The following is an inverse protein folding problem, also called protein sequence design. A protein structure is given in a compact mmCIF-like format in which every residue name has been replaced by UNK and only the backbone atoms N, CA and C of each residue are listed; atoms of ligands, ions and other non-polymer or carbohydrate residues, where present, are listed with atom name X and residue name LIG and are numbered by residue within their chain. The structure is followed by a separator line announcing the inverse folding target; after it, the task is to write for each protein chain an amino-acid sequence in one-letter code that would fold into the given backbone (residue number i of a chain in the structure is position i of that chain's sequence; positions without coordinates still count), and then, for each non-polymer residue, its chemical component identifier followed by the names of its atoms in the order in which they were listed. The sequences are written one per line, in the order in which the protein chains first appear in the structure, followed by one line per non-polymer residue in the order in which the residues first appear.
data_IF_049357535701
#
_entry.id   IF_049357535701
#
_cell.length_a   1.000
_cell.length_b   1.000
_cell.length_c   1.000
_cell.angle_alpha   90.00
_cell.angle_beta   90.00
_cell.angle_gamma   90.00
#
_symmetry.space_group_name_H-M   'P 1'
#
loop_
_entity.id
_entity.type
_entity.pdbx_description
1 polymer ?
#
# COMPACT_ATOMS: atom_id res chain seq x y z
N UNK A 1 -9.79 -4.12 -8.90
CA UNK A 1 -8.59 -3.71 -9.66
C UNK A 1 -9.70 -2.65 -10.81
N UNK A 2 -9.33 -1.26 -10.85
CA UNK A 2 -10.01 -0.97 -11.80
C UNK A 2 -8.76 -0.76 -13.11
N UNK A 3 -9.38 -1.26 -14.09
CA UNK A 3 -9.49 -1.74 -15.61
C UNK A 3 -8.93 -0.39 -16.07
N UNK A 4 -7.09 -0.28 -16.18
CA UNK A 4 -6.72 1.20 -17.10
C UNK A 4 -7.87 1.51 -18.74
N UNK A 5 -8.23 2.00 -19.03
CA UNK A 5 -8.31 1.82 -20.50
C UNK A 5 -7.49 2.53 -21.00
N UNK A 6 -7.07 1.36 -22.16
CA UNK A 6 -6.12 2.17 -23.04
C UNK A 6 -6.46 2.83 -23.90
N UNK A 7 -7.98 3.70 -24.07
CA UNK A 7 -8.33 4.99 -24.67
C UNK A 7 -8.70 5.82 -23.70
N UNK A 8 -7.78 6.16 -22.54
CA UNK A 8 -8.04 6.84 -21.89
C UNK A 8 -6.79 8.26 -22.13
N UNK A 9 -6.15 8.76 -22.91
CA UNK A 9 -5.81 9.98 -23.35
C UNK A 9 -5.64 10.97 -23.53
N UNK A 10 -5.19 12.24 -24.01
CA UNK A 10 -5.41 13.19 -24.46
C UNK A 10 -4.44 13.29 -25.54
N UNK A 11 -3.29 12.60 -25.79
CA UNK A 11 -1.94 13.45 -26.83
C UNK A 11 -1.90 12.05 -27.65
N UNK A 12 -1.42 11.91 -28.85
CA UNK A 12 -0.88 11.23 -29.38
C UNK A 12 0.09 11.25 -30.06
N UNK A 13 1.42 10.86 -30.55
CA UNK A 13 2.42 11.29 -30.69
C UNK A 13 2.73 10.33 -31.98
N UNK A 14 3.67 10.45 -32.99
CA UNK A 14 4.69 9.31 -33.94
C UNK A 14 6.27 9.88 -33.77
N UNK A 15 6.68 8.58 -33.28
CA UNK A 15 7.77 8.53 -33.17
C UNK A 15 8.55 7.19 -33.88
N UNK A 16 9.76 7.16 -34.30
CA UNK A 16 10.53 6.16 -34.93
C UNK A 16 11.70 5.85 -34.57
N UNK A 17 11.84 4.51 -33.66
CA UNK A 17 13.30 4.05 -32.58
C UNK A 17 13.55 2.86 -33.38
N UNK A 18 14.90 2.75 -33.12
CA UNK A 18 15.34 1.76 -33.80
C UNK A 18 14.63 0.67 -35.16
N UNK A 19 15.11 2.17 -36.08
CA UNK A 19 14.09 1.08 -37.60
C UNK A 19 12.76 0.91 -37.33
N UNK A 20 12.23 0.91 -36.20
CA UNK A 20 10.52 0.90 -36.42
C UNK A 20 9.64 1.93 -36.14
N UNK A 21 8.55 2.33 -36.56
CA UNK A 21 7.43 3.63 -36.60
C UNK A 21 6.54 3.51 -35.28
N UNK A 22 6.39 3.85 -34.35
CA UNK A 22 5.13 3.83 -33.64
C UNK A 22 4.31 5.19 -33.20
N UNK A 23 3.07 4.67 -33.08
CA UNK A 23 1.79 5.58 -32.52
C UNK A 23 2.29 5.52 -31.21
N UNK A 24 2.22 7.12 -29.93
CA UNK A 24 2.42 6.62 -28.97
C UNK A 24 1.46 7.88 -28.17
N UNK A 25 1.05 7.49 -27.07
CA UNK A 25 0.16 7.55 -26.29
C UNK A 25 0.19 8.39 -25.21
N UNK A 26 -0.05 9.77 -24.67
CA UNK A 26 0.31 9.76 -23.29
C UNK A 26 -0.37 9.41 -21.76
N UNK A 27 -1.02 8.23 -22.28
CA UNK A 27 -1.22 7.17 -21.08
C UNK A 27 0.10 6.10 -21.16
N UNK A 28 0.56 6.31 -21.86
CA UNK A 28 1.92 4.90 -21.94
C UNK A 28 1.79 3.99 -22.93
N UNK A 29 0.82 4.04 -23.86
CA UNK A 29 0.14 2.60 -24.50
C UNK A 29 0.90 3.38 -25.80
N UNK A 30 1.02 2.03 -26.53
CA UNK A 30 2.08 2.21 -27.57
C UNK A 30 1.28 1.33 -28.66
N UNK A 31 1.26 1.71 -29.87
CA UNK A 31 1.39 0.72 -31.13
C UNK A 31 2.46 1.12 -32.10
N UNK A 32 2.88 -0.50 -33.02
CA UNK A 32 3.81 -0.65 -33.78
C UNK A 32 3.29 -0.57 -35.18
N UNK A 33 3.72 0.52 -35.50
CA UNK A 33 2.90 -0.21 -37.37
C UNK A 33 4.18 -0.64 -38.12
N UNK A 34 3.20 -1.28 -39.02
CA UNK A 34 4.19 -2.49 -39.92
C UNK A 34 5.21 -1.66 -40.60
N UNK A 35 6.60 -2.54 -41.15
CA UNK A 35 7.60 -2.08 -41.93
C UNK A 35 7.12 -1.92 -43.47
N UNK A 36 6.08 -3.07 -43.84
CA UNK A 36 5.45 -3.17 -45.00
C UNK A 36 4.17 -2.94 -44.72
N UNK A 37 3.60 -2.41 -45.30
CA UNK A 37 1.63 -2.07 -44.85
C UNK A 37 1.22 -3.23 -45.70
N UNK A 38 1.42 -4.08 -46.58
CA UNK A 38 1.00 -5.24 -47.40
C UNK A 38 0.87 -6.14 -46.50
N UNK A 39 2.03 -6.09 -45.49
CA UNK A 39 2.17 -7.46 -44.88
C UNK A 39 2.43 -7.30 -43.13
N UNK A 40 1.63 -6.91 -42.83
CA UNK A 40 1.70 -6.67 -41.47
C UNK A 40 1.86 -7.86 -40.50
N UNK A 41 2.56 -7.28 -39.15
CA UNK A 41 2.89 -8.45 -38.57
C UNK A 41 1.76 -8.68 -37.53
N UNK A 42 1.40 -10.18 -36.94
CA UNK A 42 0.91 -10.13 -36.19
C UNK A 42 0.25 -9.48 -35.12
N UNK A 43 1.32 -8.62 -34.99
CA UNK A 43 1.23 -7.76 -33.41
C UNK A 43 1.25 -6.21 -33.84
N UNK A 44 1.67 -5.84 -35.05
CA UNK A 44 1.25 -4.75 -35.49
C UNK A 44 -0.01 -4.00 -35.37
N UNK A 45 -0.02 -2.68 -35.29
CA UNK A 45 -1.31 -1.97 -35.59
C UNK A 45 -2.66 -3.03 -34.25
N UNK A 46 -1.90 -2.92 -32.94
CA UNK A 46 -2.48 -3.06 -31.96
C UNK A 46 -1.85 -1.94 -30.75
N UNK A 47 -2.66 -1.92 -29.72
CA UNK A 47 -2.49 -0.71 -28.76
C UNK A 47 -2.39 -1.61 -27.71
N UNK A 48 -1.23 -1.61 -26.95
CA UNK A 48 -0.48 -1.92 -25.74
C UNK A 48 0.31 -1.51 -25.27
N UNK A 49 0.04 -1.75 -24.05
CA UNK A 49 0.84 -1.00 -22.34
C UNK A 49 2.59 -1.67 -22.69
N UNK A 50 2.30 -3.22 -23.13
CA UNK A 50 3.73 -3.62 -23.45
C UNK A 50 3.36 -4.99 -22.63
N UNK A 51 4.28 -6.26 -22.52
CA UNK A 51 4.47 -7.08 -21.52
C UNK A 51 5.69 -7.12 -20.82
N UNK A 52 5.35 -7.77 -19.69
CA UNK A 52 6.22 -6.82 -18.47
C UNK A 52 7.84 -8.39 -18.52
N UNK A 53 9.19 -8.15 -19.07
CA UNK A 53 9.75 -8.95 -18.45
C UNK A 53 10.44 -9.45 -17.63
N UNK A 54 10.38 -10.10 -17.53
CA UNK A 54 10.78 -10.92 -15.68
C UNK A 54 12.23 -10.29 -14.86
N UNK A 55 12.95 -10.37 -15.99
CA UNK A 55 14.38 -10.19 -15.48
C UNK A 55 14.37 -8.24 -15.10
N UNK A 56 13.81 -7.66 -15.70
CA UNK A 56 13.88 -5.79 -15.08
C UNK A 56 12.83 -5.73 -14.88
N UNK A 57 11.39 -6.01 -15.00
CA UNK A 57 10.52 -5.17 -14.80
C UNK A 57 9.54 -4.11 -15.31
N UNK A 58 10.69 -4.07 -16.97
CA UNK A 58 9.96 -3.25 -17.59
C UNK A 58 9.19 -3.93 -18.93
N UNK A 59 7.70 -2.97 -19.10
CA UNK A 59 7.44 -3.22 -20.11
C UNK A 59 7.97 -2.99 -21.72
N UNK A 60 7.69 -4.66 -22.36
CA UNK A 60 8.27 -4.16 -23.57
C UNK A 60 7.13 -4.67 -24.96
N UNK A 61 7.38 -4.20 -26.30
CA UNK A 61 6.75 -4.48 -27.33
C UNK A 61 8.01 -4.77 -28.37
N UNK A 62 8.06 -6.19 -28.55
CA UNK A 62 9.08 -6.53 -29.43
C UNK A 62 10.61 -6.82 -29.16
N UNK A 63 10.78 -6.79 -27.51
CA UNK A 63 11.96 -6.66 -27.18
C UNK A 63 12.50 -5.07 -26.97
N UNK A 64 11.70 -4.03 -27.29
CA UNK A 64 12.34 -2.85 -26.72
C UNK A 64 11.22 -1.85 -25.69
N UNK A 65 11.93 -1.77 -25.12
CA UNK A 65 11.30 -1.30 -23.59
C UNK A 65 10.21 0.20 -24.13
N UNK A 66 9.16 -0.46 -23.34
CA UNK A 66 8.21 0.73 -23.73
C UNK A 66 8.11 2.31 -23.27
N UNK A 67 8.92 2.37 -22.35
CA UNK A 67 9.24 3.87 -21.66
C UNK A 67 10.08 4.68 -22.21
N UNK A 68 11.49 3.58 -23.02
CA UNK A 68 12.11 4.77 -23.96
C UNK A 68 11.51 5.10 -24.75
N UNK A 69 10.22 4.19 -25.58
CA UNK A 69 9.49 4.98 -27.16
C UNK A 69 8.94 5.99 -26.65
N UNK A 70 7.93 5.95 -25.07
CA UNK A 70 7.25 7.21 -24.70
C UNK A 70 8.47 8.29 -24.11
N UNK A 71 9.31 8.09 -23.38
CA UNK A 71 10.33 9.03 -23.52
C UNK A 71 10.72 10.02 -24.62
N UNK A 72 11.00 9.10 -25.35
CA UNK A 72 11.56 10.17 -26.82
C UNK A 72 10.61 10.17 -27.52
N UNK A 73 9.36 9.95 -27.61
CA UNK A 73 8.22 10.67 -28.01
C UNK A 73 7.66 11.85 -27.42
N UNK A 74 7.32 11.92 -26.25
CA UNK A 74 7.10 12.75 -25.37
C UNK A 74 7.71 14.22 -24.42
N UNK A 75 9.40 13.37 -24.47
CA UNK A 75 10.53 14.54 -23.47
C UNK A 75 11.55 14.75 -24.85
N UNK A 76 11.40 13.75 -26.11
CA UNK A 76 12.60 14.49 -26.97
C UNK A 76 13.80 13.90 -26.68
N UNK A 77 14.71 13.77 -27.56
CA UNK A 77 15.95 13.08 -27.05
C UNK A 77 16.84 13.74 -25.74
N UNK A 78 17.61 12.86 -24.76
CA UNK A 78 18.15 13.15 -23.72
C UNK A 78 19.31 13.91 -24.05
N UNK A 79 19.66 15.04 -23.61
CA UNK A 79 21.07 16.02 -23.54
C UNK A 79 21.98 14.87 -23.56
N UNK A 80 22.41 13.81 -23.16
CA UNK A 80 23.56 13.52 -23.42
C UNK A 80 23.21 11.77 -23.66
N UNK A 81 23.98 10.88 -24.28
CA UNK A 81 24.20 9.56 -24.40
C UNK A 81 24.19 8.82 -22.92
N UNK A 82 24.57 9.08 -21.76
CA UNK A 82 24.88 8.61 -20.74
C UNK A 82 22.97 8.66 -20.04
N UNK A 83 22.35 9.50 -20.35
CA UNK A 83 21.50 9.49 -19.89
C UNK A 83 20.22 7.93 -20.02
N UNK A 84 19.47 7.96 -18.83
CA UNK A 84 18.72 6.57 -18.85
C UNK A 84 17.19 7.16 -18.44
N UNK A 85 15.92 6.53 -18.42
CA UNK A 85 14.93 7.44 -18.35
C UNK A 85 14.45 6.64 -17.22
N UNK A 86 13.87 7.56 -16.07
CA UNK A 86 13.79 6.92 -14.04
C UNK A 86 12.10 7.43 -14.57
N UNK A 87 11.49 6.49 -13.81
CA UNK A 87 10.17 6.52 -13.45
C UNK A 87 10.41 7.37 -11.73
N UNK A 88 9.47 8.24 -11.48
CA UNK A 88 9.75 9.44 -10.55
C UNK A 88 8.81 8.50 -9.55
N UNK A 89 7.79 7.56 -9.70
CA UNK A 89 6.77 6.60 -8.93
C UNK A 89 7.51 5.37 -8.74
N UNK A 90 9.24 5.09 -9.27
CA UNK A 90 9.23 4.00 -9.08
C UNK A 90 8.72 2.99 -9.63
N UNK A 91 7.47 2.81 -10.36
CA UNK A 91 6.75 1.93 -10.59
C UNK A 91 6.66 1.63 -12.53
N UNK A 92 7.78 1.10 -12.71
CA UNK A 92 8.01 0.39 -14.36
C UNK A 92 6.98 0.34 -15.17
N UNK A 93 5.99 -0.18 -14.83
CA UNK A 93 4.49 -0.24 -15.58
C UNK A 93 3.76 1.12 -15.72
N UNK A 94 3.88 2.40 -15.15
CA UNK A 94 3.64 3.67 -15.13
C UNK A 94 4.42 4.33 -16.24
N UNK A 95 4.43 4.08 -17.31
CA UNK A 95 4.77 5.01 -18.44
C UNK A 95 4.25 5.92 -18.85
N UNK A 96 3.44 7.03 -18.40
CA UNK A 96 3.10 8.08 -18.67
C UNK A 96 3.90 9.36 -18.43
N UNK A 97 4.36 9.66 -20.11
CA UNK A 97 4.87 10.76 -20.06
C UNK A 97 5.47 11.83 -18.70
N UNK A 98 4.82 11.96 -17.88
CA UNK A 98 4.70 12.95 -16.50
C UNK A 98 5.03 12.43 -15.19
N UNK A 99 5.31 10.82 -15.56
CA UNK A 99 6.06 9.79 -14.66
C UNK A 99 7.63 9.88 -14.73
N UNK A 100 8.19 10.16 -16.23
CA UNK A 100 9.34 9.62 -16.81
C UNK A 100 10.40 11.04 -16.64
N UNK A 101 11.53 10.85 -16.74
CA UNK A 101 12.53 11.99 -16.73
C UNK A 101 13.48 11.05 -17.03
N UNK A 102 14.90 12.34 -18.21
CA UNK A 102 16.12 12.34 -18.52
C UNK A 102 17.49 12.20 -17.21
N UNK A 103 17.97 11.48 -16.87
CA UNK A 103 18.56 11.38 -15.79
C UNK A 103 20.00 10.44 -15.55
N UNK A 104 21.06 10.81 -15.38
CA UNK A 104 22.28 9.99 -15.14
C UNK A 104 21.85 9.05 -13.81
N UNK A 105 22.22 7.43 -13.83
CA UNK A 105 22.31 6.58 -12.94
C UNK A 105 22.54 7.69 -11.42
N UNK A 106 23.52 8.22 -11.16
CA UNK A 106 24.12 8.75 -10.45
C UNK A 106 22.84 9.80 -9.94
N UNK A 107 22.44 10.26 -10.78
CA UNK A 107 21.14 11.46 -10.59
C UNK A 107 20.09 11.22 -9.87
N UNK A 108 19.69 9.81 -10.30
CA UNK A 108 18.71 9.03 -10.12
C UNK A 108 18.37 8.72 -8.25
N UNK A 109 19.45 8.05 -8.40
CA UNK A 109 19.75 7.55 -6.64
C UNK A 109 20.11 8.68 -5.93
N UNK A 110 20.63 9.88 -6.27
CA UNK A 110 20.60 11.14 -5.31
C UNK A 110 19.13 12.02 -5.45
N UNK A 111 18.68 11.95 -6.42
CA UNK A 111 17.10 13.15 -6.70
C UNK A 111 15.99 12.21 -6.82
N UNK A 112 15.84 10.66 -6.75
CA UNK A 112 14.71 10.37 -6.16
C UNK A 112 14.89 9.91 -4.49
N UNK A 113 13.73 10.91 -3.68
CA UNK A 113 14.08 9.72 -2.66
C UNK A 113 13.54 8.84 -1.96
N UNK A 114 12.63 8.50 -2.88
CA UNK A 114 12.35 6.90 -2.65
C UNK A 114 13.49 5.79 -3.20
N UNK A 115 14.20 6.22 -4.20
CA UNK A 115 15.34 5.46 -4.28
C UNK A 115 16.50 5.83 -3.44
N UNK A 116 16.63 6.96 -2.88
CA UNK A 116 17.98 7.62 -1.88
C UNK A 116 17.61 6.75 -0.58
N UNK A 117 16.20 6.59 -0.29
CA UNK A 117 16.08 5.88 0.87
C UNK A 117 16.19 4.02 1.39
N UNK A 118 15.76 3.56 -0.08
CA UNK A 118 16.49 2.58 -0.34
C UNK A 118 17.79 2.53 -0.07
N UNK A 119 18.48 2.92 -0.89
CA UNK A 119 20.02 2.79 -0.96
C UNK A 119 21.08 2.77 0.48
N UNK A 120 20.08 4.10 1.08
CA UNK A 120 20.38 4.35 2.46
C UNK A 120 20.15 2.96 3.68
N UNK A 121 19.16 2.25 3.25
CA UNK A 121 18.64 1.06 4.47
C UNK A 121 19.44 0.06 3.65
N UNK A 122 19.71 -0.30 2.49
CA UNK A 122 20.52 -1.40 1.44
C UNK A 122 22.03 -0.87 1.84
N UNK A 123 22.57 -0.02 1.80
CA UNK A 123 23.86 0.48 2.42
C UNK A 123 24.43 1.46 3.64
N UNK A 124 23.44 1.00 4.46
CA UNK A 124 23.58 2.17 5.43
C UNK A 124 23.37 3.35 5.46
N UNK A 125 24.13 4.20 4.45
CA UNK A 125 24.14 5.15 4.20
C UNK A 125 24.67 5.89 3.02
N UNK A 126 24.31 7.15 2.44
CA UNK A 126 24.64 7.62 1.08
C UNK A 126 26.10 7.74 1.64
N UNK A 127 26.36 8.05 2.20
CA UNK A 127 28.17 7.98 1.94
C UNK A 127 28.81 6.89 1.39
N UNK A 128 28.17 5.87 2.36
CA UNK A 128 28.71 4.63 2.07
C UNK A 128 28.53 3.80 0.44
N UNK A 129 27.49 4.31 0.10
CA UNK A 129 27.32 3.98 -1.47
C UNK A 129 27.95 5.04 -2.39
N UNK A 130 28.18 6.21 -1.99
CA UNK A 130 29.50 7.18 -2.76
C UNK A 130 30.75 6.71 -2.83
N UNK A 131 30.99 5.95 -1.44
CA UNK A 131 32.57 5.23 -1.32
C UNK A 131 32.61 3.86 -1.86
N UNK A 132 31.74 3.61 -1.98
CA UNK A 132 31.61 1.70 -2.77
C UNK A 132 29.95 1.80 -3.32
N UNK A 133 30.04 2.32 -4.78
CA UNK A 133 28.84 2.24 -5.29
C UNK A 133 28.37 0.81 -5.50
N UNK A 134 29.78 -0.09 -5.66
CA UNK A 134 29.25 -1.83 -5.86
C UNK A 134 28.67 -2.72 -4.63
N UNK A 135 28.14 -1.48 -3.56
CA UNK A 135 27.48 -2.45 -2.08
C UNK A 135 25.73 -2.34 -3.08
N UNK A 136 25.56 -1.50 -4.07
CA UNK A 136 24.48 -2.03 -4.26
C UNK A 136 24.85 -3.00 -5.46
N UNK A 137 24.85 -4.12 -4.96
CA UNK A 137 25.05 -5.62 -6.19
C UNK A 137 23.47 -5.33 -7.19
N UNK A 138 23.92 -6.18 -8.24
CA UNK A 138 23.35 -6.41 -9.20
C UNK A 138 21.89 -6.82 -9.26
N UNK A 139 21.58 -7.06 -7.57
CA UNK A 139 20.51 -7.54 -7.76
C UNK A 139 19.67 -7.49 -6.18
N UNK A 140 19.92 -6.70 -5.54
CA UNK A 140 19.61 -6.23 -3.85
C UNK A 140 18.84 -4.69 -3.49
N UNK A 141 18.23 -4.33 -4.43
CA UNK A 141 17.39 -3.17 -4.16
C UNK A 141 15.94 -3.60 -4.32
N UNK A 142 15.58 -4.62 -5.60
CA UNK A 142 14.52 -4.74 -6.23
C UNK A 142 14.36 -6.18 -7.26
N UNK A 143 14.20 -7.80 -6.51
CA UNK A 143 14.42 -8.25 -7.63
C UNK A 143 12.61 -8.99 -7.71
N UNK A 144 11.72 -8.22 -6.72
CA UNK A 144 10.42 -8.22 -6.47
C UNK A 144 9.24 -7.06 -7.48
N UNK A 145 9.52 -7.56 -8.68
CA UNK A 145 8.43 -7.07 -9.50
C UNK A 145 6.74 -7.21 -9.49
N UNK A 146 6.59 -7.97 -8.88
CA UNK A 146 5.15 -8.81 -8.46
C UNK A 146 4.46 -7.39 -7.97
N UNK A 147 4.69 -6.38 -7.79
CA UNK A 147 4.29 -5.17 -6.96
C UNK A 147 3.37 -4.06 -8.00
N UNK A 148 4.63 -4.26 -8.92
CA UNK A 148 4.34 -2.84 -10.60
C UNK A 148 2.83 -3.54 -10.88
N UNK A 149 1.88 -2.53 -11.26
CA UNK A 149 0.91 -2.78 -12.82
C UNK A 149 1.11 -1.33 -13.08
N UNK A 150 0.12 -1.33 -14.08
CA UNK A 150 -0.61 -0.34 -15.31
C UNK A 150 -1.57 0.34 -13.91
N UNK A 151 -1.57 1.53 -13.80
CA UNK A 151 -2.25 2.01 -13.08
C UNK A 151 -3.20 3.53 -13.74
N UNK A 152 -4.13 3.82 -13.37
CA UNK A 152 -5.05 4.69 -13.43
C UNK A 152 -4.05 6.06 -12.56
N UNK A 153 -4.34 7.54 -13.74
CA UNK A 153 -3.81 8.74 -12.72
C UNK A 153 -3.85 8.53 -11.33
N UNK A 154 -4.98 8.16 -10.86
CA UNK A 154 -4.94 8.43 -9.23
C UNK A 154 -4.46 7.47 -8.45
N UNK A 155 -4.29 6.07 -9.17
CA UNK A 155 -3.66 5.44 -8.61
C UNK A 155 -1.91 5.66 -8.56
N UNK A 156 -2.08 6.19 -9.39
CA UNK A 156 0.11 6.64 -9.83
C UNK A 156 0.30 7.79 -8.63
N UNK A 157 -0.66 8.36 -8.38
CA UNK A 157 -0.75 9.49 -7.34
C UNK A 157 -0.82 9.22 -5.88
N UNK A 158 -1.36 8.36 -5.57
CA UNK A 158 -1.81 7.98 -4.35
C UNK A 158 -0.53 6.80 -3.83
N UNK A 159 0.27 6.00 -5.26
CA UNK A 159 1.02 5.66 -4.62
C UNK A 159 2.74 6.56 -4.83
N UNK A 160 2.23 7.30 -5.59
CA UNK A 160 3.42 8.23 -5.08
C UNK A 160 3.31 9.07 -3.65
N UNK A 161 2.64 9.25 -3.52
CA UNK A 161 2.18 9.63 -2.19
C UNK A 161 2.57 9.46 -1.02
N UNK A 162 2.04 7.82 -1.20
CA UNK A 162 2.76 6.95 -0.09
C UNK A 162 3.78 6.43 0.22
N UNK A 163 4.74 6.55 -1.12
CA UNK A 163 6.16 6.15 -1.19
C UNK A 163 7.22 7.12 -1.12
N UNK A 164 6.44 8.58 -1.27
CA UNK A 164 6.84 9.48 -0.44
C UNK A 164 7.01 9.74 0.64
N UNK A 165 5.97 9.78 1.47
CA UNK A 165 5.92 9.60 2.76
C UNK A 165 6.88 8.59 3.37
N UNK A 166 6.41 7.57 2.99
CA UNK A 166 7.81 6.34 3.60
C UNK A 166 9.24 7.04 3.55
N UNK A 167 9.53 7.69 2.43
CA UNK A 167 11.00 7.95 1.84
C UNK A 167 11.27 8.76 3.01
N UNK A 168 9.94 9.57 3.56
CA UNK A 168 10.22 10.76 4.52
C UNK A 168 10.50 10.31 5.83
N UNK A 169 10.00 9.30 6.49
CA UNK A 169 10.19 8.67 7.98
C UNK A 169 11.96 8.39 8.18
N UNK A 170 11.94 9.28 9.48
CA UNK A 170 13.53 9.33 9.81
C UNK A 170 13.62 7.84 10.51
N UNK A 171 12.91 7.20 11.44
CA UNK A 171 13.22 6.02 11.64
C UNK A 171 12.11 4.40 11.21
N UNK A 172 13.09 4.04 9.78
CA UNK A 172 12.58 3.08 8.83
C UNK A 172 13.36 2.17 9.28
N UNK A 173 13.27 1.17 9.88
CA UNK A 173 14.23 -0.21 10.03
C UNK A 173 14.34 -0.70 9.04
N UNK A 174 15.27 -1.77 8.46
CA UNK A 174 14.89 -2.59 7.51
C UNK A 174 13.48 -3.73 7.69
N UNK A 175 13.52 -4.16 9.08
CA UNK A 175 12.21 -4.72 8.82
C UNK A 175 11.05 -3.93 8.30
N UNK A 176 10.55 -2.78 8.07
CA UNK A 176 9.98 -2.03 7.70
C UNK A 176 9.51 -2.22 5.59
N UNK A 177 10.72 -2.49 5.67
CA UNK A 177 11.18 -2.93 3.89
C UNK A 177 10.99 -4.43 4.00
N UNK A 178 11.19 -5.30 5.03
CA UNK A 178 10.83 -6.68 4.20
C UNK A 178 9.18 -7.16 3.94
N UNK A 179 8.17 -6.25 4.26
CA UNK A 179 6.92 -6.53 3.30
C UNK A 179 6.95 -6.60 2.05
N UNK A 180 6.44 -7.36 1.24
CA UNK A 180 6.54 -7.20 -0.09
C UNK A 180 5.47 -5.98 -0.85
N UNK A 181 5.83 -5.03 -1.09
CA UNK A 181 5.14 -4.27 -1.81
C UNK A 181 3.78 -4.72 -2.46
N UNK A 182 2.51 -4.28 -2.65
CA UNK A 182 1.45 -5.12 -2.92
C UNK A 182 0.05 -3.83 -3.60
N UNK A 183 -1.16 -4.42 -3.39
CA UNK A 183 -2.24 -3.52 -4.40
C UNK A 183 -2.53 -2.65 -3.22
N UNK A 184 -1.93 -2.37 -2.13
CA UNK A 184 -2.51 -1.74 -0.96
C UNK A 184 -1.98 -0.26 -1.47
N UNK A 185 -0.39 -0.19 -2.68
CA UNK A 185 0.33 0.82 -2.42
C UNK A 185 -0.53 1.73 -3.39
N UNK A 186 -1.66 1.51 -4.11
CA UNK A 186 -2.13 1.97 -5.17
C UNK A 186 -3.89 2.71 -4.85
N UNK A 187 -4.17 2.37 -3.49
CA UNK A 187 -5.20 2.55 -2.48
C UNK A 187 -4.91 4.39 -2.69
N UNK A 188 -6.16 5.09 -2.84
CA UNK A 188 -5.68 6.44 -2.65
C UNK A 188 -5.61 6.47 -0.56
N UNK A 189 -4.19 7.45 -0.24
CA UNK A 189 -4.50 7.77 0.90
C UNK A 189 -5.69 8.14 1.54
N UNK A 190 -6.38 7.38 2.55
CA UNK A 190 -7.78 7.58 3.35
C UNK A 190 -7.58 9.46 3.79
N UNK A 191 -8.45 10.04 2.47
CA UNK A 191 -8.65 11.16 3.15
C UNK A 191 -9.76 11.93 4.13
N UNK A 192 -9.04 11.57 5.21
CA UNK A 192 -10.30 11.27 6.35
C UNK A 192 -10.96 12.75 6.68
N UNK A 193 -12.24 13.20 6.41
CA UNK A 193 -12.42 14.42 6.26
C UNK A 193 -12.68 14.48 7.67
N UNK A 194 -11.96 15.63 8.33
CA UNK A 194 -11.32 16.04 10.00
C UNK A 194 -12.54 15.65 11.12
N UNK A 195 -12.21 14.89 11.65
CA UNK A 195 -11.68 15.79 13.19
C UNK A 195 -10.82 15.52 13.94
N UNK A 196 -10.46 16.39 14.01
CA UNK A 196 -8.91 16.94 14.39
C UNK A 196 -9.18 16.78 16.00
N UNK A 197 -8.43 15.83 16.56
CA UNK A 197 -8.66 16.17 18.45
C UNK A 197 -6.76 16.23 17.97
N UNK A 198 -6.55 17.94 18.72
CA UNK A 198 -5.19 18.18 19.06
C UNK A 198 -4.91 18.11 20.80
N UNK A 199 -3.38 17.21 20.61
CA UNK A 199 -3.10 17.04 21.49
C UNK A 199 -1.24 16.98 21.36
N UNK A 200 -0.30 18.11 21.58
CA UNK A 200 1.03 18.21 21.37
C UNK A 200 1.21 18.12 19.58
N UNK A 201 0.64 18.80 19.04
CA UNK A 201 1.32 19.46 18.05
C UNK A 201 1.91 18.30 17.08
N UNK A 202 2.10 17.02 17.00
CA UNK A 202 2.00 16.14 16.15
C UNK A 202 0.85 15.58 15.41
N UNK A 203 0.65 15.65 14.21
CA UNK A 203 -0.28 14.97 13.69
C UNK A 203 -0.05 13.40 13.14
N UNK A 204 -0.45 12.13 14.43
CA UNK A 204 -0.44 11.16 14.21
C UNK A 204 -2.14 10.83 13.53
N UNK A 205 -2.36 9.57 11.97
CA UNK A 205 -3.11 9.67 11.87
C UNK A 205 -3.65 7.90 12.72
N UNK A 206 -4.51 8.53 13.74
CA UNK A 206 -5.00 7.51 14.63
C UNK A 206 -5.42 6.10 14.26
N UNK A 207 -5.80 5.86 12.66
CA UNK A 207 -5.60 4.92 11.73
C UNK A 207 -4.53 4.02 11.24
N UNK A 208 -4.04 2.76 12.06
CA UNK A 208 -2.89 1.75 11.14
C UNK A 208 -3.25 1.03 10.34
N UNK A 209 -2.89 0.36 9.32
CA UNK A 209 -3.05 -0.65 8.61
C UNK A 209 -3.22 -2.18 8.74
N UNK A 210 -4.23 -2.68 9.27
CA UNK A 210 -4.19 -4.58 9.67
C UNK A 210 -3.60 -5.31 7.84
N UNK A 211 -3.05 -6.62 9.00
CA UNK A 211 -3.00 -7.36 7.81
C UNK A 211 -4.52 -8.01 7.40
N UNK A 212 -5.35 -7.54 7.70
CA UNK A 212 -6.68 -7.84 6.77
C UNK A 212 -7.45 -7.19 5.99
N UNK A 213 -7.45 -7.72 4.65
CA UNK A 213 -8.28 -6.82 3.57
C UNK A 213 -9.75 -6.18 3.76
N UNK A 214 -9.75 -4.81 3.78
CA UNK A 214 -11.20 -4.25 4.32
C UNK A 214 -10.87 -3.71 5.95
N UNK A 215 -10.26 -4.61 6.27
CA UNK A 215 -10.33 -3.63 8.01
C UNK A 215 -8.99 -2.68 8.45
N UNK A 216 -8.98 -2.15 9.02
CA UNK A 216 -8.11 -1.02 9.46
C UNK A 216 -7.93 -0.99 11.26
N UNK A 217 -7.19 -0.29 11.36
CA UNK A 217 -6.84 -0.65 13.33
C UNK A 217 -6.91 0.84 13.42
N UNK A 218 -7.15 0.63 14.82
CA UNK A 218 -7.25 2.28 15.45
C UNK A 218 -6.36 1.90 17.32
N UNK A 219 -6.07 2.71 17.52
CA UNK A 219 -4.97 2.43 18.77
C UNK A 219 -4.53 0.87 18.84
N UNK A 220 -4.19 0.31 17.84
CA UNK A 220 -2.91 -0.93 18.13
C UNK A 220 -1.71 -0.30 17.67
N UNK A 221 -0.97 -1.25 18.78
CA UNK A 221 0.79 -1.10 18.83
C UNK A 221 1.07 -2.10 17.59
N UNK A 222 0.56 -2.88 17.00
CA UNK A 222 1.08 -3.95 15.93
C UNK A 222 0.16 -4.40 15.00
N UNK A 223 0.35 -4.12 13.61
CA UNK A 223 -0.99 -4.96 13.20
C UNK A 223 -1.06 -6.05 13.17
N UNK A 224 -2.57 -6.49 12.75
CA UNK A 224 -2.91 -7.61 13.46
C UNK A 224 -3.99 -7.84 11.76
N UNK A 225 -3.89 -9.07 12.29
CA UNK A 225 -5.27 -9.99 11.29
C UNK A 225 -6.19 -10.14 11.78
N UNK A 226 -7.53 -10.10 11.07
CA UNK A 226 -8.82 -10.21 11.98
C UNK A 226 -9.54 -11.57 11.06
N UNK A 227 -9.28 -12.84 11.57
CA UNK A 227 -9.67 -13.52 10.65
C UNK A 227 -11.22 -14.06 10.10
N UNK A 228 -12.02 -13.60 10.82
CA UNK A 228 -13.46 -13.20 10.84
C UNK A 228 -14.34 -12.00 10.28
N UNK A 229 -13.40 -11.05 10.01
CA UNK A 229 -13.56 -10.02 9.28
C UNK A 229 -14.19 -10.78 7.84
N UNK A 230 -15.57 -9.85 7.44
CA UNK A 230 -15.97 -10.00 6.23
C UNK A 230 -14.91 -9.56 5.22
N UNK A 231 -15.09 -10.08 4.09
CA UNK A 231 -14.24 -9.67 2.83
C UNK A 231 -15.02 -8.56 2.47
N UNK A 232 -14.62 -7.14 1.70
CA UNK A 232 -14.86 -5.93 0.73
C UNK A 232 -15.71 -6.18 -0.59
N UNK A 233 -16.87 -6.27 -0.37
CA UNK A 233 -17.60 -6.66 -1.10
C UNK A 233 -19.15 -7.76 -0.67
N UNK A 234 -18.83 -7.99 0.20
CA UNK A 234 -20.37 -9.14 1.05
C UNK A 234 -20.90 -8.55 1.55
N UNK A 235 -22.19 -8.71 2.28
CA UNK A 235 -22.66 -7.56 3.28
C UNK A 235 -22.49 -6.63 4.32
N UNK A 236 -22.29 -5.62 4.04
CA UNK A 236 -21.36 -4.70 4.91
C UNK A 236 -21.88 -4.46 6.13
N UNK A 237 -22.28 -5.30 6.79
CA UNK A 237 -23.40 -5.03 7.99
C UNK A 237 -22.99 -5.81 9.75
N UNK A 238 -22.42 -5.15 10.05
CA UNK A 238 -21.73 -5.19 11.50
C UNK A 238 -22.35 -6.75 12.33
N UNK A 239 -23.85 -6.79 12.30
CA UNK A 239 -24.55 -8.06 12.11
C UNK A 239 -24.19 -9.19 11.51
N UNK A 240 -23.74 -8.78 10.38
CA UNK A 240 -22.47 -10.51 9.78
C UNK A 240 -21.76 -10.33 10.20
N UNK A 241 -21.10 -9.48 10.42
CA UNK A 241 -19.70 -10.00 11.01
C UNK A 241 -19.73 -10.27 12.51
N UNK A 242 -21.05 -9.63 13.60
CA UNK A 242 -21.06 -10.42 15.40
C UNK A 242 -21.58 -11.52 14.52
N UNK A 243 -22.43 -12.68 13.73
CA UNK A 243 -22.31 -13.76 13.35
C UNK A 243 -21.00 -14.40 13.04
N UNK A 244 -20.22 -13.92 12.62
CA UNK A 244 -18.79 -15.21 12.50
C UNK A 244 -18.06 -14.76 13.40
N UNK A 245 -18.00 -14.33 14.70
CA UNK A 245 -17.70 -14.25 15.96
C UNK A 245 -18.46 -15.13 16.82
N UNK A 246 -17.94 -15.93 16.75
CA UNK A 246 -18.51 -17.10 17.39
C UNK A 246 -17.38 -17.56 18.85
N UNK A 247 -17.68 -17.47 19.89
CA UNK A 247 -17.29 -17.71 21.41
C UNK A 247 -15.96 -18.66 21.23
N UNK A 248 -14.71 -18.18 21.19
CA UNK A 248 -13.33 -19.66 20.92
C UNK A 248 -12.97 -19.37 19.77
N UNK A 249 -13.30 -18.36 18.75
CA UNK A 249 -12.75 -18.28 17.50
C UNK A 249 -11.88 -17.17 17.47
N UNK A 250 -10.92 -17.07 16.56
CA UNK A 250 -9.91 -15.50 16.81
C UNK A 250 -10.10 -14.68 16.11
N UNK A 251 -10.12 -13.69 16.93
CA UNK A 251 -11.01 -12.48 16.98
C UNK A 251 -9.53 -11.89 15.72
N UNK A 252 -8.40 -12.19 16.66
CA UNK A 252 -6.91 -11.16 16.19
C UNK A 252 -5.98 -11.89 16.45
N UNK A 253 -5.08 -11.57 15.08
CA UNK A 253 -3.84 -12.77 15.38
C UNK A 253 -2.63 -11.73 14.67
N UNK A 254 -1.72 -11.57 15.59
CA UNK A 254 0.12 -11.02 15.30
C UNK A 254 0.84 -12.06 15.36
N UNK A 255 1.86 -11.57 14.62
CA UNK A 255 2.78 -12.92 15.00
C UNK A 255 3.48 -12.95 16.25
N UNK A 256 3.18 -12.77 17.21
CA UNK A 256 3.11 -12.55 19.04
C UNK A 256 2.26 -13.77 19.60
N UNK A 257 0.80 -12.99 19.14
CA UNK A 257 -0.40 -13.51 19.77
C UNK A 257 -1.30 -13.24 19.13
N UNK A 258 -2.68 -14.38 19.72
CA UNK A 258 -3.78 -14.98 19.47
C UNK A 258 -5.02 -14.00 20.25
N UNK A 259 -5.54 -13.22 19.80
CA UNK A 259 -6.89 -13.02 20.84
C UNK A 259 -8.45 -13.84 20.58
N UNK A 260 -8.43 -14.52 21.39
CA UNK A 260 -10.22 -15.31 21.08
C UNK A 260 -11.15 -14.89 21.90
N UNK A 261 -11.98 -14.88 20.65
CA UNK A 261 -13.49 -14.36 21.18
C UNK A 261 -14.42 -14.84 22.83
N UNK A 262 -14.16 -14.11 23.69
CA UNK A 262 -15.30 -14.38 24.71
C UNK A 262 -16.55 -13.74 24.77
N UNK A 263 -16.64 -12.59 24.67
CA UNK A 263 -18.12 -11.87 24.64
C UNK A 263 -18.32 -11.12 22.73
N UNK A 264 -19.39 -11.00 22.68
CA UNK A 264 -19.65 -9.88 21.59
C UNK A 264 -21.40 -9.43 21.89
N UNK A 265 -21.04 -8.35 21.35
CA UNK A 265 -22.43 -7.39 21.85
C UNK A 265 -22.37 -6.27 20.42
N UNK A 266 -23.44 -5.91 20.64
CA UNK A 266 -23.70 -5.36 19.06
C UNK A 266 -24.62 -3.98 19.67
N UNK A 267 -24.56 -2.70 19.09
CA UNK A 267 -25.50 -1.75 19.47
C UNK A 267 -26.82 -1.51 18.70
N UNK A 268 -27.69 -1.37 19.81
CA UNK A 268 -29.07 -1.65 19.25
C UNK A 268 -29.21 -0.72 17.74
N UNK A 269 -28.42 0.75 17.65
CA UNK A 269 -28.89 0.83 16.24
C UNK A 269 -27.44 0.43 14.94
N UNK A 270 -26.94 -0.69 15.71
CA UNK A 270 -25.73 -1.22 14.55
C UNK A 270 -24.77 -0.63 13.90
N UNK A 271 -24.53 0.38 15.00
CA UNK A 271 -23.42 1.09 14.21
C UNK A 271 -22.13 0.62 15.43
N UNK A 272 -22.13 -0.32 16.21
CA UNK A 272 -20.73 -0.25 17.04
C UNK A 272 -21.05 -1.96 17.11
N UNK A 273 -19.93 -2.59 17.47
CA UNK A 273 -19.78 -3.93 17.70
C UNK A 273 -18.83 -4.03 18.63
N UNK A 274 -18.68 -4.54 19.78
CA UNK A 274 -17.86 -4.62 21.03
C UNK A 274 -17.44 -6.11 20.45
N UNK A 275 -16.04 -6.68 21.17
CA UNK A 275 -15.67 -7.96 21.02
C UNK A 275 -14.56 -7.73 22.24
N UNK A 276 -15.26 -8.47 23.06
CA UNK A 276 -13.71 -9.07 24.19
C UNK A 276 -13.45 -10.12 24.16
N UNK A 277 -12.04 -10.27 24.21
CA UNK A 277 -11.49 -11.13 24.02
C UNK A 277 -10.18 -11.91 25.15
N UNK A 278 -9.96 -12.65 25.03
CA UNK A 278 -9.21 -13.63 25.84
C UNK A 278 -7.65 -14.27 25.24
N UNK A 279 -6.69 -13.96 25.77
CA UNK A 279 -5.28 -14.76 25.25
C UNK A 279 -4.96 -15.33 25.76
N UNK A 280 -3.65 -16.01 25.36
CA UNK A 280 -3.33 -17.63 25.71
C UNK A 280 -2.48 -17.34 26.88
N UNK A 281 -2.39 -19.02 27.34
CA UNK A 281 -1.25 -18.88 28.32
C UNK A 281 -0.22 -18.15 28.37
N UNK A 282 0.40 -17.04 29.32
CA UNK A 282 1.28 -16.76 29.56
C UNK A 282 1.45 -14.66 29.44
N UNK A 283 0.61 -14.18 28.89
CA UNK A 283 -0.63 -13.02 28.67
C UNK A 283 -0.06 -12.42 29.86
N UNK A 284 0.88 -11.25 30.17
CA UNK A 284 0.83 -10.44 31.29
C UNK A 284 -0.79 -9.68 31.79
N UNK A 285 -1.37 -8.96 30.28
CA UNK A 285 -2.62 -8.67 30.96
C UNK A 285 -3.66 -9.56 29.58
N UNK A 286 -4.05 -10.80 30.02
CA UNK A 286 -4.99 -11.80 29.23
C UNK A 286 -6.37 -10.96 28.69
N UNK A 287 -6.88 -10.13 29.09
CA UNK A 287 -8.09 -9.61 28.53
C UNK A 287 -7.65 -8.46 27.54
N UNK A 288 -8.65 -8.61 26.64
CA UNK A 288 -8.37 -7.17 25.79
C UNK A 288 -9.96 -7.04 25.39
N UNK A 289 -10.21 -5.39 25.14
CA UNK A 289 -11.78 -5.17 24.50
C UNK A 289 -11.56 -4.53 23.32
N UNK A 290 -12.38 -4.20 22.23
CA UNK A 290 -12.08 -3.83 20.74
C UNK A 290 -13.42 -3.62 20.53
N UNK A 291 -13.50 -2.16 19.44
CA UNK A 291 -14.97 -2.11 18.91
C UNK A 291 -14.38 -1.95 17.87
N UNK A 292 -15.58 -2.26 16.94
CA UNK A 292 -15.73 -1.88 15.07
C UNK A 292 -16.71 -1.78 14.77
N UNK A 293 -16.22 -0.37 14.32
CA UNK A 293 -17.70 0.31 13.12
C UNK A 293 -17.12 0.35 11.95
N UNK A 294 -17.95 0.40 11.15
CA UNK A 294 -17.85 0.62 9.71
C UNK A 294 -18.02 2.30 9.00
N UNK A 295 -16.83 2.68 8.80
CA UNK A 295 -16.50 3.84 8.54
C UNK A 295 -15.87 3.72 6.69
N UNK A 296 -16.29 4.51 6.08
CA UNK A 296 -16.57 4.56 4.31
C UNK A 296 -16.41 3.62 4.18
N UNK A 297 -16.84 2.41 4.53
CA UNK A 297 -17.25 1.23 3.56
C UNK A 297 -15.64 0.03 4.29
N UNK A 298 -15.33 0.65 5.41
CA UNK A 298 -13.95 -0.57 6.02
C UNK A 298 -14.99 -0.84 7.44
N UNK A 299 -14.10 -2.24 8.10
CA UNK A 299 -14.13 -2.29 9.05
C UNK A 299 -12.90 -1.55 9.63
N UNK A 300 -13.57 -0.92 11.02
CA UNK A 300 -12.75 -0.50 11.85
C UNK A 300 -12.11 -1.13 13.40
N UNK A 301 -11.37 -1.50 13.61
CA UNK A 301 -11.06 -1.86 14.70
C UNK A 301 -10.23 -1.45 15.91
N UNK A 302 -10.90 -0.40 16.62
CA UNK A 302 -10.73 0.21 17.72
C UNK A 302 -10.48 -0.47 19.07
N UNK A 303 -8.81 -0.43 19.64
CA UNK A 303 -8.04 -1.14 20.73
C UNK A 303 -9.09 -0.38 21.81
N UNK A 304 -9.72 -0.84 23.22
CA UNK A 304 -10.45 0.26 24.30
C UNK A 304 -9.51 -0.27 25.15
N UNK A 305 -8.52 -1.54 24.91
CA UNK A 305 -7.41 -1.33 25.99
C UNK A 305 -7.40 -2.96 26.38
N UNK A 306 -6.42 -3.24 27.60
CA UNK A 306 -6.01 -4.77 27.66
C UNK A 306 -5.68 -4.17 28.75
N UNK A 307 -6.17 -5.46 29.33
CA UNK A 307 -6.62 -5.74 31.06
C UNK A 307 -6.28 -6.78 31.95
N UNK A 308 -5.52 -6.36 33.20
CA UNK A 308 -5.34 -7.74 33.89
C UNK A 308 -5.98 -8.79 34.17
N UNK A 309 -7.58 -8.17 34.37
CA UNK A 309 -8.93 -8.98 35.05
C UNK A 309 -10.04 -8.74 34.22
N UNK A 310 -10.64 -10.42 34.17
CA UNK A 310 -11.85 -10.01 32.94
C UNK A 310 -12.59 -8.98 33.83
N UNK A 311 -12.90 -8.86 35.14
CA UNK A 311 -14.09 -7.43 35.23
C UNK A 311 -13.39 -6.03 35.26
N UNK A 312 -12.44 -6.02 34.88
CA UNK A 312 -11.68 -4.88 34.59
C UNK A 312 -12.08 -4.77 32.96
N UNK A 313 -11.84 -5.41 32.30
CA UNK A 313 -13.02 -5.70 30.73
C UNK A 313 -14.00 -5.55 30.34
N UNK A 314 -14.61 -6.17 31.75
CA UNK A 314 -16.46 -6.05 31.16
C UNK A 314 -16.83 -4.78 32.00
N UNK A 315 -16.25 -4.07 32.65
CA UNK A 315 -16.57 -2.75 33.03
C UNK A 315 -16.01 -2.02 31.90
N UNK A 316 -15.15 -2.25 31.53
CA UNK A 316 -15.17 -0.73 30.11
C UNK A 316 -15.65 -1.42 29.59
N UNK A 317 -16.62 -2.84 29.05
CA UNK A 317 -17.60 -3.37 28.17
C UNK A 317 -18.47 -2.59 28.15
N UNK A 318 -19.25 -2.63 29.58
CA UNK A 318 -20.04 -1.48 30.15
C UNK A 318 -20.51 -0.26 29.84
N UNK A 319 -19.12 0.64 29.96
CA UNK A 319 -19.10 1.58 29.92
C UNK A 319 -19.14 2.37 28.58
N UNK A 320 -18.34 1.49 27.62
CA UNK A 320 -18.40 1.77 26.15
C UNK A 320 -19.50 1.54 25.21
N UNK A 321 -20.84 1.06 26.01
CA UNK A 321 -21.96 0.65 25.60
C UNK A 321 -22.52 2.07 26.23
N UNK A 322 -22.29 2.75 26.72
CA UNK A 322 -23.11 3.83 27.90
C UNK A 322 -23.91 3.66 28.94
N UNK A 323 -23.74 2.27 29.67
CA UNK A 323 -24.65 1.43 30.64
C UNK A 323 -23.73 2.09 31.51
N UNK A 324 -24.18 2.13 33.34
CA UNK A 324 -24.05 2.51 34.03
C UNK A 324 -23.25 1.16 34.75
N UNK A 325 -22.02 1.35 35.29
CA UNK A 325 -21.35 -0.13 35.90
C UNK A 325 -21.59 -0.09 37.57
N UNK A 326 -22.32 -1.10 38.08
CA UNK A 326 -22.48 -1.38 39.62
C UNK A 326 -21.66 -2.76 40.09
N UNK A 327 -20.49 -2.74 39.65
CA UNK A 327 -19.57 -3.98 39.74
C UNK A 327 -18.65 -3.80 41.04
N UNK A 328 -18.65 -1.72 41.24
CA UNK A 328 -17.52 -1.25 42.23
C UNK A 328 -16.53 -0.97 41.49
N UNK A 329 -15.47 -0.84 41.99
CA UNK A 329 -13.58 -1.13 41.58
C UNK A 329 -13.51 -2.22 41.02
N UNK A 330 -12.13 -2.24 40.15
CA UNK A 330 -11.37 -3.02 39.33
C UNK A 330 -10.34 -3.16 39.72
N UNK A 331 -9.15 -4.10 39.58
CA UNK A 331 -8.04 -4.03 39.69
C UNK A 331 -7.50 -3.22 38.83
N UNK A 332 -7.92 -3.15 37.49
CA UNK A 332 -7.46 -1.97 36.67
C UNK A 332 -7.58 -0.91 36.57
N UNK A 333 -8.22 -0.10 37.79
CA UNK A 333 -8.90 1.40 37.69
C UNK A 333 -7.37 1.81 38.70
N UNK A 334 -6.78 1.04 39.59
CA UNK A 334 -5.65 1.11 40.27
C UNK A 334 -4.07 0.91 39.27
N UNK A 335 -4.07 0.38 38.22
CA UNK A 335 -2.99 0.41 37.56
C UNK A 335 -2.81 1.41 36.29
#
# INVERSE_FOLDING_TARGET
MSMVDINDFLREEVYTYKGETYSVRDNGAVMRHPLNVAKPRPTDLKWVFGKPNIKHGYLEIAAVRVHRIVALAFLGEPETPEHVVDHIDTNRHNNRPENLRWLTRLENVLNNPITLKRVELVCGSVERFLANPSLLGASTLDTNFSWMRTVTREEAQASLERLQAWASKRDTSRSDFKGQLGEWVFQPPLKVQGFSNYHNGYAYSDLTESLTAGAVQRKWRVPAEFPCCPLIGQDVSLTAYAQKLAVGAVFAQTHFSESKVVEVVISQDETSLWVLCAQGEGAVKPWSLAQITCENGLYVHTSLGTFFHKDGAEKQLHLAQGLEWTGGDTFDDYC
#
